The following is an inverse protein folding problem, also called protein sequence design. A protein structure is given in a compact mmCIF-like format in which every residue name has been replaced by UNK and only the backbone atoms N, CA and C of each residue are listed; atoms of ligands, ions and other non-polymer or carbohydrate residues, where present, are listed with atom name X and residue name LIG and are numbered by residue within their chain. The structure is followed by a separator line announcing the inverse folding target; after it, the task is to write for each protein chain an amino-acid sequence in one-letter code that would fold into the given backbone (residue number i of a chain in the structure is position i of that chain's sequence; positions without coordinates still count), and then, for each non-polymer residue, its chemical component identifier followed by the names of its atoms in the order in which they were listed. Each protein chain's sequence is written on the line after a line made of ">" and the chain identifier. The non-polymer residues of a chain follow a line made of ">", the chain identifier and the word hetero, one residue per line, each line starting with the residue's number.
data_IF_314244096245
#
_entry.id   IF_314244096245
#
_cell.length_a   1.000
_cell.length_b   1.000
_cell.length_c   1.000
_cell.angle_alpha   90.00
_cell.angle_beta   90.00
_cell.angle_gamma   90.00
#
_symmetry.space_group_name_H-M   'P 1'
#
loop_
_entity.id
_entity.type
_entity.pdbx_description
1 polymer ?
#
# COMPACT_ATOMS: atom_id res chain seq x y z
N UNK A 1 12.00 -34.31 -48.28
CA UNK A 1 12.00 -33.41 -47.67
C UNK A 1 10.75 -32.98 -46.97
N UNK A 2 9.59 -32.68 -46.18
CA UNK A 2 8.69 -32.48 -45.97
C UNK A 2 8.77 -31.51 -44.32
N UNK A 3 8.16 -30.87 -44.17
CA UNK A 3 8.20 -29.72 -43.22
C UNK A 3 7.76 -30.01 -41.34
N UNK A 4 8.46 -29.52 -40.77
CA UNK A 4 8.13 -29.43 -39.07
C UNK A 4 6.80 -29.05 -38.58
N UNK A 5 6.51 -29.83 -37.58
CA UNK A 5 5.47 -29.24 -36.88
C UNK A 5 5.33 -29.31 -35.28
N UNK A 6 6.60 -28.57 -35.17
CA UNK A 6 6.96 -28.62 -33.32
C UNK A 6 5.81 -28.18 -33.15
N UNK A 7 4.77 -28.96 -32.14
CA UNK A 7 3.18 -28.82 -31.28
C UNK A 7 4.17 -27.77 -29.70
N UNK A 8 4.41 -26.76 -30.05
CA UNK A 8 4.30 -25.86 -28.78
C UNK A 8 2.71 -25.72 -27.80
N UNK A 9 3.27 -26.89 -27.14
CA UNK A 9 1.96 -26.84 -26.33
C UNK A 9 2.38 -25.30 -24.99
N UNK A 10 2.12 -24.30 -25.33
CA UNK A 10 2.08 -22.52 -24.62
C UNK A 10 0.90 -23.33 -23.73
N UNK A 11 0.92 -23.97 -22.17
CA UNK A 11 0.45 -24.45 -21.25
C UNK A 11 0.93 -22.54 -21.15
N UNK A 12 -0.34 -21.62 -21.24
CA UNK A 12 -0.75 -20.20 -20.94
C UNK A 12 -0.59 -20.47 -19.65
N UNK A 13 0.47 -19.86 -18.78
CA UNK A 13 0.27 -19.05 -17.22
C UNK A 13 -0.64 -18.43 -17.56
N UNK A 14 -2.48 -18.95 -16.99
CA UNK A 14 -3.04 -17.78 -16.74
C UNK A 14 -2.41 -17.29 -15.05
N UNK A 15 -2.23 -16.27 -15.42
CA UNK A 15 -1.33 -15.46 -14.25
C UNK A 15 -2.68 -14.84 -13.55
N UNK A 16 -2.89 -15.45 -12.38
CA UNK A 16 -4.14 -15.02 -11.23
C UNK A 16 -3.63 -13.77 -10.70
N UNK A 17 -4.26 -12.74 -11.33
CA UNK A 17 -4.18 -11.34 -10.62
C UNK A 17 -4.21 -11.77 -8.88
N UNK A 18 -3.08 -11.96 -8.56
CA UNK A 18 -3.83 -12.14 -6.77
C UNK A 18 -3.59 -10.88 -6.18
N UNK A 19 -3.69 -9.33 -7.18
CA UNK A 19 -3.60 -8.12 -6.31
C UNK A 19 -4.86 -7.60 -7.11
N UNK A 20 -5.83 -7.46 -5.66
CA UNK A 20 -7.07 -6.45 -6.09
C UNK A 20 -6.81 -5.52 -5.62
N UNK A 21 -7.79 -4.34 -6.36
CA UNK A 21 -7.99 -2.48 -6.33
C UNK A 21 -8.71 -2.46 -5.75
N UNK A 22 -8.56 -1.79 -4.23
CA UNK A 22 -10.11 -1.29 -3.55
C UNK A 22 -9.92 0.11 -4.30
N UNK A 23 -11.23 0.38 -4.48
CA UNK A 23 -11.76 1.98 -4.63
C UNK A 23 -12.07 2.74 -3.45
N UNK A 24 -11.66 3.73 -3.09
CA UNK A 24 -11.96 3.85 -1.92
C UNK A 24 -12.18 5.56 -1.99
N UNK A 25 -13.24 5.87 -1.21
CA UNK A 25 -13.78 7.24 -1.05
C UNK A 25 -13.97 7.44 0.50
N UNK A 26 -13.35 8.40 0.79
CA UNK A 26 -12.50 9.07 1.66
C UNK A 26 -13.39 10.12 1.88
N UNK A 27 -13.98 10.07 3.42
CA UNK A 27 -14.86 10.81 4.33
C UNK A 27 -14.47 11.49 4.97
N UNK A 28 -13.06 11.46 5.81
CA UNK A 28 -12.53 12.14 6.43
C UNK A 28 -11.16 12.29 5.87
N UNK A 29 -10.49 13.68 6.54
CA UNK A 29 -9.60 13.84 6.18
C UNK A 29 -8.25 14.94 7.45
N UNK A 30 -7.09 14.19 7.76
CA UNK A 30 -6.55 14.85 8.94
C UNK A 30 -5.21 15.39 8.55
N UNK A 31 -4.94 16.69 9.21
CA UNK A 31 -2.97 17.02 9.07
C UNK A 31 -2.25 17.32 10.66
N UNK A 32 -1.66 16.32 11.17
CA UNK A 32 -1.47 16.20 12.63
C UNK A 32 -2.19 16.34 13.63
N UNK A 33 -3.36 15.19 13.28
CA UNK A 33 -4.57 14.70 14.48
C UNK A 33 -5.59 15.91 14.26
N UNK A 34 -5.69 16.81 13.18
CA UNK A 34 -6.77 18.00 13.35
C UNK A 34 -7.28 17.53 11.78
N UNK A 35 -8.77 17.97 11.98
CA UNK A 35 -9.39 18.11 10.56
C UNK A 35 -8.36 19.09 9.75
N UNK A 36 -7.86 18.52 8.95
CA UNK A 36 -7.73 18.74 7.45
C UNK A 36 -7.90 20.13 6.70
N UNK A 37 -7.28 21.44 6.56
CA UNK A 37 -8.31 22.10 6.11
C UNK A 37 -8.60 22.69 4.78
N UNK A 38 -7.61 22.10 4.25
CA UNK A 38 -7.96 21.46 2.58
C UNK A 38 -8.52 20.25 2.38
N UNK A 39 -9.58 19.95 1.82
CA UNK A 39 -9.63 18.65 1.80
C UNK A 39 -9.27 18.53 0.00
N UNK A 40 -8.23 17.02 0.32
CA UNK A 40 -7.73 16.75 -1.13
C UNK A 40 -8.95 15.73 -2.06
N UNK A 41 -9.29 14.40 -1.20
CA UNK A 41 -9.90 13.29 -1.38
C UNK A 41 -11.21 13.61 -1.12
N UNK A 42 -12.06 14.82 -1.27
CA UNK A 42 -13.68 14.57 -1.05
C UNK A 42 -13.99 14.61 -2.18
N UNK A 43 -13.54 14.83 -3.52
CA UNK A 43 -13.99 14.71 -4.83
C UNK A 43 -13.67 13.43 -5.54
N UNK A 44 -12.35 12.70 -5.24
CA UNK A 44 -11.62 11.74 -6.11
C UNK A 44 -11.31 10.88 -4.73
N UNK A 45 -11.54 9.70 -5.78
CA UNK A 45 -11.48 7.89 -4.70
C UNK A 45 -9.91 7.58 -5.19
N UNK A 46 -9.39 7.28 -3.85
CA UNK A 46 -8.33 6.69 -3.75
C UNK A 46 -8.11 5.24 -4.09
N UNK A 47 -6.84 4.71 -4.70
CA UNK A 47 -7.18 3.50 -5.26
C UNK A 47 -5.91 3.05 -4.36
N UNK A 48 -6.47 1.68 -3.44
CA UNK A 48 -5.35 0.91 -2.34
C UNK A 48 -5.04 -0.64 -3.19
N UNK A 49 -4.13 -1.13 -3.29
CA UNK A 49 -3.74 -2.62 -3.84
C UNK A 49 -3.08 -3.15 -2.36
N UNK A 50 -4.08 -4.57 -2.98
CA UNK A 50 -3.64 -5.31 -1.76
C UNK A 50 -3.58 -6.81 -2.21
N UNK A 51 -2.96 -7.24 -1.82
CA UNK A 51 -2.24 -8.10 -1.96
C UNK A 51 -1.61 -9.49 -1.18
N UNK A 52 -2.87 -10.46 -0.98
CA UNK A 52 -3.08 -10.89 0.53
C UNK A 52 -1.64 -12.10 0.71
N UNK A 53 -1.06 -12.69 -0.94
CA UNK A 53 0.02 -13.55 -1.07
C UNK A 53 0.91 -12.86 -0.71
N UNK A 54 1.34 -11.85 -1.20
CA UNK A 54 2.21 -10.91 -1.25
C UNK A 54 2.99 -10.53 0.37
N UNK A 55 1.47 -9.63 1.24
CA UNK A 55 1.18 -9.69 2.52
C UNK A 55 1.39 -8.20 2.35
N UNK A 56 0.69 -7.50 1.17
CA UNK A 56 1.03 -6.14 0.62
C UNK A 56 -0.46 -5.31 0.66
N UNK A 57 -0.32 -4.00 1.08
CA UNK A 57 -1.84 -3.34 0.94
C UNK A 57 -1.57 -1.92 1.24
N UNK A 58 -1.41 -0.97 0.08
CA UNK A 58 -1.35 0.26 0.09
C UNK A 58 -1.17 1.20 -1.17
N UNK A 59 -1.17 2.14 -1.32
CA UNK A 59 -1.96 3.18 -2.46
C UNK A 59 -0.74 2.87 -3.56
N UNK A 60 -0.06 2.65 -3.57
CA UNK A 60 1.06 1.98 -4.71
C UNK A 60 1.23 0.77 -4.81
N UNK A 61 1.18 -0.12 -5.40
CA UNK A 61 1.69 -1.67 -5.83
C UNK A 61 2.89 -1.92 -5.04
N UNK A 62 3.27 -3.07 -5.21
CA UNK A 62 4.47 -3.91 -4.10
C UNK A 62 5.52 -3.09 -5.46
N UNK A 63 5.91 -3.45 -6.23
CA UNK A 63 6.37 -3.10 -7.49
C UNK A 63 7.23 -1.97 -7.57
N UNK A 64 6.15 -0.55 -6.94
CA UNK A 64 6.72 0.80 -6.91
C UNK A 64 7.39 0.90 -6.14
N UNK A 65 7.58 0.13 -4.71
CA UNK A 65 8.45 0.05 -3.55
C UNK A 65 9.50 -0.63 -3.57
N UNK A 66 9.32 -1.61 -4.27
CA UNK A 66 10.38 -2.78 -4.01
C UNK A 66 11.52 -3.31 -5.35
N UNK A 67 10.87 -2.69 -6.68
CA UNK A 67 11.58 -2.48 -8.05
C UNK A 67 12.86 -2.45 -7.96
N UNK A 68 13.43 -1.50 -7.00
CA UNK A 68 15.39 -0.79 -6.98
C UNK A 68 15.41 -1.80 -5.95
N UNK A 69 16.99 -2.11 -5.83
CA UNK A 69 17.65 -3.39 -5.08
C UNK A 69 18.01 -2.33 -4.17
N UNK A 70 18.55 -0.87 -4.05
CA UNK A 70 18.59 -0.35 -3.38
C UNK A 70 17.68 0.43 -2.53
N UNK A 71 16.37 0.68 -2.46
CA UNK A 71 15.02 0.67 -1.61
C UNK A 71 14.13 -0.61 -0.89
N UNK A 72 14.87 -2.03 -1.54
CA UNK A 72 14.13 -3.21 -0.86
C UNK A 72 14.77 -3.29 0.75
N UNK A 73 16.34 -2.78 0.53
CA UNK A 73 16.83 -2.99 2.00
C UNK A 73 16.57 -1.94 3.05
N UNK A 74 16.35 -1.12 2.55
CA UNK A 74 15.35 0.67 3.07
C UNK A 74 14.23 0.62 3.43
N UNK A 75 13.44 -0.50 3.13
CA UNK A 75 11.94 -0.62 3.88
C UNK A 75 12.10 -1.43 5.03
N UNK A 76 11.06 -1.92 5.80
CA UNK A 76 10.59 -2.34 6.68
C UNK A 76 8.60 -2.77 6.62
N UNK A 77 8.53 -4.02 6.33
CA UNK A 77 7.02 -4.34 6.47
C UNK A 77 6.72 -5.15 7.31
N UNK A 78 5.63 -5.02 8.11
CA UNK A 78 5.38 -5.83 8.74
C UNK A 78 3.20 -5.82 8.45
N UNK A 79 3.14 -7.12 8.13
CA UNK A 79 1.43 -7.73 7.70
C UNK A 79 0.89 -8.40 8.32
N UNK A 80 -0.38 -7.96 9.57
CA UNK A 80 -1.10 -9.11 10.18
C UNK A 80 -2.50 -8.46 8.96
N UNK A 81 -3.05 -9.83 9.05
CA UNK A 81 -4.17 -10.76 8.54
C UNK A 81 -5.13 -11.12 10.01
N UNK A 82 -5.72 -10.38 10.93
CA UNK A 82 -6.26 -11.32 11.61
C UNK A 82 -7.99 -10.94 12.12
N UNK A 83 -9.06 -11.66 12.45
CA UNK A 83 -10.22 -11.32 13.62
C UNK A 83 -10.93 -9.94 12.42
N UNK A 84 -10.65 -10.12 10.98
CA UNK A 84 -11.71 -9.37 10.44
C UNK A 84 -10.91 -7.55 10.04
N UNK A 85 -9.57 -7.92 10.81
CA UNK A 85 -9.18 -6.30 10.31
C UNK A 85 -7.80 -7.02 9.57
N UNK A 86 -7.23 -6.16 8.53
CA UNK A 86 -5.92 -6.31 8.05
C UNK A 86 -5.14 -5.02 8.29
N UNK A 87 -4.19 -4.93 9.12
CA UNK A 87 -2.98 -4.25 9.51
C UNK A 87 -1.69 -4.38 8.61
N UNK A 88 -1.15 -3.04 8.40
CA UNK A 88 -0.07 -2.68 7.65
C UNK A 88 0.55 -1.95 8.34
N UNK A 89 2.11 -2.09 8.64
CA UNK A 89 3.09 -0.98 9.41
C UNK A 89 4.33 -1.35 7.84
N UNK A 90 4.59 -0.14 7.51
CA UNK A 90 5.50 0.25 6.59
C UNK A 90 6.85 1.18 7.05
N UNK A 91 7.90 1.33 7.20
CA UNK A 91 8.98 2.19 7.58
C UNK A 91 10.20 2.06 6.02
N UNK A 92 10.06 3.85 5.87
CA UNK A 92 11.05 3.94 4.61
C UNK A 92 12.38 4.14 5.85
N UNK A 93 13.49 4.20 5.22
CA UNK A 93 14.95 4.71 6.22
C UNK A 93 15.86 5.22 5.00
N UNK A 94 16.40 6.69 5.56
CA UNK A 94 17.32 7.10 4.40
C UNK A 94 18.67 6.88 4.33
N UNK A 95 19.14 5.88 4.74
CA UNK A 95 20.22 4.78 4.12
C UNK A 95 19.82 3.12 5.11
N UNK A 96 20.77 2.56 4.32
CA UNK A 96 21.14 0.87 4.79
C UNK A 96 21.20 1.04 6.14
N UNK A 97 22.58 1.97 6.56
CA UNK A 97 23.04 2.25 7.74
C UNK A 97 22.35 2.76 8.74
N UNK A 98 21.77 3.85 8.57
CA UNK A 98 21.02 5.15 9.59
C UNK A 98 19.48 4.47 10.03
N UNK A 99 19.69 4.21 10.68
CA UNK A 99 18.16 3.63 11.74
C UNK A 99 17.27 4.86 11.46
N UNK A 100 17.10 5.63 10.75
CA UNK A 100 16.34 7.16 10.58
C UNK A 100 15.43 6.96 10.26
N UNK A 101 14.54 7.09 10.19
CA UNK A 101 13.14 6.63 9.38
C UNK A 101 12.81 7.87 8.25
N UNK A 102 12.68 8.04 7.06
CA UNK A 102 12.33 8.80 6.06
C UNK A 102 11.03 9.13 5.88
N UNK A 103 10.32 8.01 5.96
CA UNK A 103 8.79 8.03 6.15
C UNK A 103 8.13 6.80 6.73
N UNK A 104 6.76 6.83 7.23
CA UNK A 104 6.14 5.15 7.75
C UNK A 104 5.20 6.14 7.70
N UNK A 105 4.25 5.09 7.09
CA UNK A 105 2.67 4.81 7.49
C UNK A 105 2.06 3.32 8.15
N UNK A 106 0.82 3.72 8.36
CA UNK A 106 0.40 2.61 9.17
C UNK A 106 -0.83 2.58 8.42
N UNK A 107 -1.81 1.56 8.17
CA UNK A 107 -3.45 0.58 7.13
C UNK A 107 -3.43 0.21 7.81
N UNK A 108 -4.95 0.53 7.78
CA UNK A 108 -5.79 -0.21 8.79
C UNK A 108 -7.24 -0.37 8.03
N UNK A 109 -7.21 -1.54 7.69
CA UNK A 109 -8.38 -2.35 6.67
C UNK A 109 -9.65 -2.94 7.35
N UNK A 110 -10.54 -2.13 7.77
CA UNK A 110 -12.07 -3.40 8.77
C UNK A 110 -12.40 -4.04 7.54
N UNK A 111 -12.65 -5.39 7.45
CA UNK A 111 -13.32 -6.11 6.40
C UNK A 111 -14.74 -6.25 6.31
N UNK A 112 -15.37 -6.04 7.20
CA UNK A 112 -17.15 -6.21 7.50
C UNK A 112 -17.34 -4.69 7.31
N UNK A 113 -16.57 -4.10 7.42
CA UNK A 113 -17.57 -2.21 6.81
C UNK A 113 -16.93 -1.53 5.79
N UNK A 114 -15.58 -2.68 5.21
CA UNK A 114 -15.25 -2.03 4.09
C UNK A 114 -14.10 -0.78 4.32
N UNK A 115 -13.77 -0.60 5.97
CA UNK A 115 -13.18 1.05 5.92
C UNK A 115 -11.93 0.46 5.94
N UNK A 116 -11.06 1.93 5.80
CA UNK A 116 -10.11 2.11 5.20
C UNK A 116 -9.62 3.22 6.35
N UNK A 117 -8.58 2.93 7.36
CA UNK A 117 -7.99 4.14 7.55
C UNK A 117 -6.08 4.37 7.32
N UNK A 118 -6.00 5.73 7.08
CA UNK A 118 -4.49 5.01 6.03
C UNK A 118 -3.76 6.34 6.91
N UNK A 119 -2.50 6.30 7.59
CA UNK A 119 -2.06 7.23 8.44
C UNK A 119 -0.53 7.41 7.59
N UNK A 120 -0.06 8.22 7.20
CA UNK A 120 1.11 8.59 6.68
C UNK A 120 2.47 9.71 7.77
N UNK A 121 3.65 9.30 8.29
CA UNK A 121 4.04 10.01 9.03
C UNK A 121 5.49 10.37 7.90
N UNK A 122 5.91 11.89 8.61
CA UNK A 122 6.60 12.27 7.54
C UNK A 122 7.82 12.87 8.68
N UNK A 123 8.98 12.27 8.71
CA UNK A 123 10.16 12.71 10.05
C UNK A 123 11.20 13.65 9.35
N UNK A 124 11.64 14.45 10.62
CA UNK A 124 12.63 15.48 10.69
C UNK A 124 13.94 14.52 10.64
N UNK A 125 14.91 15.56 10.83
CA UNK A 125 16.58 14.78 10.66
C UNK A 125 17.15 14.11 11.82
N UNK A 126 15.93 15.07 13.05
CA UNK A 126 16.07 14.11 13.97
C UNK A 126 15.39 12.78 14.69
N UNK A 127 14.82 12.41 13.68
CA UNK A 127 13.36 10.94 13.85
C UNK A 127 12.41 11.68 14.62
N UNK A 128 12.61 12.89 14.81
CA UNK A 128 10.87 13.04 15.13
C UNK A 128 9.73 13.31 14.04
N UNK A 129 8.90 13.21 14.56
CA UNK A 129 7.36 13.48 13.35
C UNK A 129 7.42 15.13 13.08
N UNK A 130 7.23 15.63 12.00
CA UNK A 130 7.32 17.34 11.78
C UNK A 130 5.65 16.84 11.38
N UNK A 131 5.30 16.29 10.41
CA UNK A 131 4.10 16.18 9.78
C UNK A 131 3.33 14.75 9.95
N UNK A 132 2.21 14.67 9.99
CA UNK A 132 1.45 13.45 9.72
C UNK A 132 -0.46 13.78 9.07
N UNK A 133 -0.47 13.09 7.59
CA UNK A 133 -1.80 12.73 7.02
C UNK A 133 -2.32 11.59 7.37
N UNK A 134 -3.87 11.49 7.68
CA UNK A 134 -4.76 10.44 8.17
C UNK A 134 -5.81 10.54 6.90
N UNK A 135 -6.25 9.67 6.30
CA UNK A 135 -7.28 9.69 5.67
C UNK A 135 -8.19 8.45 6.03
N UNK A 136 -9.50 8.67 6.18
CA UNK A 136 -10.25 7.54 6.71
C UNK A 136 -11.75 7.16 5.82
N UNK A 137 -11.68 6.13 4.95
CA UNK A 137 -13.17 6.00 3.94
C UNK A 137 -13.48 4.80 3.86
N UNK A 138 -14.73 4.67 3.01
CA UNK A 138 -15.19 3.13 2.19
C UNK A 138 -14.60 2.73 1.20
N UNK A 139 -13.94 1.61 1.62
CA UNK A 139 -13.54 0.39 -0.21
C UNK A 139 -14.70 -0.07 -0.26
N UNK A 140 -14.77 -0.45 -1.72
CA UNK A 140 -15.27 -1.04 -2.54
C UNK A 140 -14.03 -1.71 -3.68
N UNK A 141 -14.43 -3.20 -3.76
CA UNK A 141 -13.37 -3.80 -5.06
C UNK A 141 -13.73 -2.98 -6.64
N UNK A 142 -12.47 -2.45 -6.97
CA UNK A 142 -12.74 -1.80 -8.09
C UNK A 142 -12.86 -2.88 -9.28
N UNK A 143 -13.59 -2.74 -10.08
CA UNK A 143 -14.33 -3.94 -11.03
C UNK A 143 -13.26 -3.84 -12.32
#
# INVERSE_FOLDING_TARGET
>A
MKKYFFFFYLISSSSFANQITLECNISEEFENDKPARKKIYESEPIDIFLNKYEKWINDKPTAYWLKDDDLKDRVITFFKDKNEKITFNFKKFQSIEKKKIESSFDIHLEKTRNFLEFIKYYYEDNGNIYFSTEIKGNCVVKK
#
